data_IF_291450308498
#
_entry.id   IF_291450308498
#
_cell.length_a   1.000
_cell.length_b   1.000
_cell.length_c   1.000
_cell.angle_alpha   90.00
_cell.angle_beta   90.00
_cell.angle_gamma   90.00
#
_symmetry.space_group_name_H-M   'P 1'
#
loop_
_entity.id
_entity.type
_entity.pdbx_description
1 polymer ?
#
# COMPACT_ATOMS: atom_id res chain seq x y z
N UNK A 1 -6.57 11.83 -37.85
CA UNK A 1 -6.12 10.53 -38.29
C UNK A 1 -6.34 9.46 -37.58
N UNK A 2 -7.01 8.49 -37.56
CA UNK A 2 -7.21 7.29 -36.95
C UNK A 2 -5.93 6.23 -37.76
N UNK A 3 -5.14 6.05 -37.00
CA UNK A 3 -4.23 4.84 -37.06
C UNK A 3 -4.69 3.60 -36.57
N UNK A 4 -4.50 2.44 -38.08
CA UNK A 4 -5.12 1.08 -37.93
C UNK A 4 -4.84 0.05 -37.29
N UNK A 5 -5.41 0.23 -36.85
CA UNK A 5 -5.51 -1.66 -36.17
C UNK A 5 -5.16 -3.01 -37.08
N UNK A 6 -4.96 -3.91 -37.23
CA UNK A 6 -4.44 -5.02 -36.11
C UNK A 6 -3.62 -6.03 -36.58
N UNK A 7 -2.67 -6.74 -36.33
CA UNK A 7 -1.80 -8.20 -36.78
C UNK A 7 -1.16 -9.18 -35.41
N UNK A 8 -2.22 -9.49 -34.39
CA UNK A 8 -1.80 -10.95 -34.02
C UNK A 8 -3.57 -11.83 -34.06
N UNK A 9 -3.63 -12.34 -34.82
CA UNK A 9 -4.80 -13.93 -35.04
C UNK A 9 -5.82 -13.61 -34.42
N UNK A 10 -7.00 -12.26 -34.72
CA UNK A 10 -8.39 -12.74 -33.80
C UNK A 10 -8.88 -12.51 -31.91
N UNK A 11 -7.81 -11.86 -31.61
CA UNK A 11 -7.00 -11.90 -30.30
C UNK A 11 -7.03 -9.92 -29.95
N UNK A 12 -8.19 -9.75 -28.93
CA UNK A 12 -7.32 -7.95 -28.49
C UNK A 12 -7.15 -9.06 -27.10
N UNK A 13 -5.63 -8.13 -26.41
CA UNK A 13 -5.45 -7.96 -24.82
C UNK A 13 -6.28 -7.42 -24.15
N UNK A 14 -6.87 -7.64 -23.41
CA UNK A 14 -7.13 -6.81 -21.86
C UNK A 14 -6.09 -7.19 -20.57
N UNK A 15 -6.00 -5.63 -20.87
CA UNK A 15 -4.73 -5.60 -19.77
C UNK A 15 -5.13 -4.95 -18.27
N UNK A 16 -4.90 -5.04 -17.08
CA UNK A 16 -4.99 -4.47 -15.87
C UNK A 16 -3.79 -4.25 -15.43
N UNK A 17 -3.45 -3.39 -14.64
CA UNK A 17 -2.67 -2.97 -13.68
C UNK A 17 -2.58 -2.80 -12.03
N UNK A 18 -1.78 -3.58 -11.47
CA UNK A 18 -1.66 -3.26 -9.82
C UNK A 18 -0.37 -2.68 -9.49
N UNK A 19 -0.77 -1.08 -9.14
CA UNK A 19 0.37 -0.13 -8.70
C UNK A 19 0.38 -0.29 -6.83
N UNK A 20 1.56 -0.58 -6.34
CA UNK A 20 1.81 -0.41 -5.30
C UNK A 20 2.59 1.10 -4.93
N UNK A 21 2.61 1.55 -4.08
CA UNK A 21 3.32 3.09 -3.86
C UNK A 21 3.66 3.24 -2.96
N UNK A 22 4.72 3.73 -2.60
CA UNK A 22 4.92 3.76 -0.78
C UNK A 22 4.52 5.03 -0.50
N UNK A 23 3.87 5.06 0.39
CA UNK A 23 3.39 6.43 1.21
C UNK A 23 4.45 7.36 2.18
N UNK A 24 5.01 8.68 1.70
CA UNK A 24 6.25 9.08 2.57
C UNK A 24 5.05 9.55 4.15
N UNK A 25 6.10 9.08 4.58
CA UNK A 25 5.41 9.16 6.02
C UNK A 25 6.93 8.94 7.24
N UNK A 26 7.05 9.61 8.23
CA UNK A 26 8.01 9.59 9.46
C UNK A 26 8.37 8.04 9.66
N UNK A 27 6.72 7.54 10.17
CA UNK A 27 6.58 6.38 10.61
C UNK A 27 5.74 5.38 9.86
N UNK A 28 5.97 3.80 10.12
CA UNK A 28 5.43 3.04 9.85
C UNK A 28 3.47 2.93 9.71
N UNK A 29 3.00 2.55 9.19
CA UNK A 29 1.26 2.54 9.13
C UNK A 29 0.43 1.93 10.15
N UNK A 30 1.37 1.08 10.91
CA UNK A 30 0.74 0.38 12.77
C UNK A 30 1.41 0.82 14.03
N UNK A 31 2.53 1.56 13.28
CA UNK A 31 3.38 1.28 14.75
C UNK A 31 4.74 2.67 14.81
N UNK A 32 5.20 3.17 15.37
CA UNK A 32 5.86 4.36 15.79
C UNK A 32 7.06 4.37 15.09
N UNK A 33 7.88 3.14 14.35
CA UNK A 33 9.14 2.69 14.14
C UNK A 33 9.27 3.66 12.89
N UNK A 34 10.35 3.95 12.19
CA UNK A 34 10.34 5.05 11.27
C UNK A 34 10.53 4.17 9.58
N UNK A 35 10.73 4.82 8.66
CA UNK A 35 10.34 4.75 7.52
C UNK A 35 11.44 4.88 6.74
N UNK A 36 12.82 4.98 7.01
CA UNK A 36 14.00 5.63 6.12
C UNK A 36 14.72 4.43 5.79
N UNK A 37 15.16 4.86 4.30
CA UNK A 37 15.83 4.05 3.26
C UNK A 37 17.35 3.72 3.92
N UNK A 38 17.77 2.57 3.66
CA UNK A 38 19.33 2.31 4.19
C UNK A 38 19.53 2.04 4.89
N UNK A 39 18.62 1.96 5.99
CA UNK A 39 19.60 1.70 7.18
C UNK A 39 20.12 0.02 7.41
N UNK A 40 20.63 0.00 8.59
CA UNK A 40 20.88 -1.79 9.20
C UNK A 40 19.67 -2.42 9.34
N UNK A 41 20.21 -3.57 8.80
CA UNK A 41 19.10 -4.96 9.11
C UNK A 41 18.36 -4.99 10.59
N UNK A 42 17.12 -4.95 10.57
CA UNK A 42 16.08 -5.09 11.76
C UNK A 42 16.25 -3.58 12.82
N UNK A 43 17.20 -2.83 12.43
CA UNK A 43 16.99 -2.02 13.29
C UNK A 43 15.87 -1.06 13.57
N UNK A 44 14.87 -0.87 12.01
CA UNK A 44 14.37 -0.01 12.18
C UNK A 44 12.67 -0.77 11.90
N UNK A 45 12.81 -1.25 13.69
CA UNK A 45 11.50 -2.61 13.75
C UNK A 45 11.04 -1.93 14.96
N UNK A 46 9.87 -2.11 15.51
CA UNK A 46 8.98 -2.01 16.77
C UNK A 46 8.71 -3.85 16.70
N UNK A 47 8.01 -3.97 18.47
CA UNK A 47 7.37 -4.85 18.69
C UNK A 47 6.29 -5.42 17.89
N UNK A 48 5.50 -4.45 17.80
CA UNK A 48 4.46 -4.31 16.69
C UNK A 48 4.67 -5.03 15.49
N UNK A 49 6.00 -4.42 14.67
CA UNK A 49 6.50 -4.82 13.49
C UNK A 49 7.09 -6.23 13.64
N UNK A 50 7.60 -6.87 14.65
CA UNK A 50 7.95 -8.22 14.59
C UNK A 50 6.91 -9.42 14.95
N UNK A 51 5.16 -8.53 15.23
CA UNK A 51 4.15 -9.40 15.25
C UNK A 51 4.23 -10.27 16.78
N UNK A 52 4.94 -9.84 17.90
CA UNK A 52 5.32 -10.16 19.17
C UNK A 52 3.97 -9.87 19.63
N UNK A 53 3.83 -11.06 20.40
CA UNK A 53 2.65 -11.83 21.16
C UNK A 53 2.20 -10.49 21.62
N UNK A 54 0.62 -10.04 21.87
CA UNK A 54 -0.27 -9.09 22.62
C UNK A 54 0.60 -7.77 22.10
N UNK A 55 0.88 -7.46 21.16
CA UNK A 55 0.84 -5.83 20.06
C UNK A 55 -0.30 -5.84 19.55
N UNK A 56 -0.64 -4.62 19.97
CA UNK A 56 -1.91 -4.03 18.61
C UNK A 56 -1.64 -2.68 17.72
N UNK A 57 -2.39 -3.03 16.71
CA UNK A 57 -1.90 -1.73 15.80
C UNK A 57 -2.71 -0.67 16.20
N UNK A 58 -1.57 0.75 16.37
CA UNK A 58 -2.36 1.84 15.68
C UNK A 58 -1.95 2.67 14.23
N UNK A 59 -3.01 2.76 13.62
CA UNK A 59 -2.85 3.76 12.55
C UNK A 59 -2.48 4.91 13.04
N UNK A 60 -1.59 5.03 11.73
CA UNK A 60 -0.78 6.64 11.01
C UNK A 60 -1.82 7.72 10.74
N UNK A 61 -1.98 8.48 10.84
CA UNK A 61 -2.82 9.45 10.45
C UNK A 61 -2.59 10.42 9.36
N UNK A 62 -0.93 10.60 9.40
CA UNK A 62 -0.46 11.55 7.91
C UNK A 62 -0.89 9.89 6.52
N UNK A 63 -0.62 8.86 6.78
CA UNK A 63 -0.88 7.97 5.66
C UNK A 63 -1.93 8.08 5.75
N UNK A 64 -3.34 8.20 5.98
CA UNK A 64 -4.69 8.21 5.78
C UNK A 64 -5.03 9.36 5.33
N UNK A 65 -4.20 10.83 5.40
CA UNK A 65 -4.31 11.59 5.35
C UNK A 65 -3.81 11.65 3.53
N UNK A 66 -2.85 11.41 2.90
CA UNK A 66 -2.02 10.99 1.86
C UNK A 66 -2.52 9.92 0.93
N UNK A 67 -3.60 9.17 1.31
CA UNK A 67 -4.39 7.85 0.54
C UNK A 67 -5.51 8.56 0.47
N UNK A 68 -6.44 9.68 0.96
CA UNK A 68 -7.25 10.18 0.84
C UNK A 68 -6.99 11.66 -0.33
N UNK A 69 -5.85 12.11 -0.09
CA UNK A 69 -5.28 12.81 -1.11
C UNK A 69 -4.94 12.42 -2.52
N UNK A 70 -4.29 10.94 -2.26
CA UNK A 70 -4.10 10.41 -3.45
C UNK A 70 -5.46 10.20 -4.09
N UNK A 71 -6.70 9.57 -3.95
CA UNK A 71 -8.25 9.08 -3.91
C UNK A 71 -8.43 10.71 -5.29
N UNK A 72 -8.54 11.82 -4.15
CA UNK A 72 -8.89 13.17 -4.87
C UNK A 72 -8.40 13.49 -6.16
N UNK A 73 -6.45 13.43 -6.09
CA UNK A 73 -5.64 13.63 -7.20
C UNK A 73 -6.07 12.68 -8.58
N UNK A 74 -6.87 11.11 -8.36
CA UNK A 74 -7.01 10.71 -9.07
C UNK A 74 -8.84 10.83 -9.46
N UNK A 75 -9.36 11.75 -8.93
CA UNK A 75 -10.60 11.46 -9.03
C UNK A 75 -11.64 10.62 -8.87
N UNK A 76 -11.08 10.10 -7.59
CA UNK A 76 -11.91 8.72 -7.04
C UNK A 76 -13.36 9.18 -6.23
N UNK A 77 -14.22 8.52 -5.86
CA UNK A 77 -14.98 8.68 -4.86
C UNK A 77 -14.56 8.49 -3.73
N UNK A 78 -14.29 9.01 -2.90
CA UNK A 78 -14.03 9.01 -1.14
C UNK A 78 -15.04 8.09 -0.54
N UNK A 79 -14.99 7.07 0.24
CA UNK A 79 -15.98 6.80 1.29
C UNK A 79 -15.48 7.61 2.57
N UNK A 80 -16.74 7.90 3.14
CA UNK A 80 -16.57 8.59 4.61
C UNK A 80 -16.34 7.68 5.92
N UNK A 81 -16.60 5.89 5.47
CA UNK A 81 -16.35 5.19 6.60
C UNK A 81 -15.59 3.89 5.94
N UNK A 82 -14.21 3.91 6.22
CA UNK A 82 -13.74 2.88 5.88
C UNK A 82 -13.28 1.68 6.63
N UNK A 83 -13.29 0.50 6.39
CA UNK A 83 -12.34 -0.33 7.40
C UNK A 83 -10.84 -1.34 7.05
N UNK A 84 -10.51 -1.54 7.91
CA UNK A 84 -8.96 -2.54 7.82
C UNK A 84 -9.59 -4.12 7.89
N UNK A 85 -9.35 -4.70 7.04
CA UNK A 85 -9.60 -6.44 7.18
C UNK A 85 -7.99 -6.94 7.06
N UNK A 86 -7.82 -8.14 7.88
CA UNK A 86 -7.07 -9.22 7.91
C UNK A 86 -6.65 -10.00 6.41
N UNK A 87 -5.38 -9.84 5.59
CA UNK A 87 -5.30 -10.55 4.70
C UNK A 87 -4.68 -12.40 4.80
N UNK A 88 -4.61 -12.94 5.39
CA UNK A 88 -3.68 -14.11 6.00
C UNK A 88 -3.55 -14.71 5.50
N UNK A 89 -1.84 -15.43 4.86
CA UNK A 89 -1.31 -16.12 4.44
C UNK A 89 0.10 -16.29 5.25
N UNK A 90 0.89 -17.42 4.74
CA UNK A 90 2.27 -17.55 5.42
C UNK A 90 3.12 -17.43 5.04
N UNK A 91 3.99 -16.37 5.19
CA UNK A 91 5.36 -16.28 4.66
C UNK A 91 6.31 -15.74 5.37
N UNK A 92 7.73 -16.03 5.34
CA UNK A 92 8.44 -15.25 6.56
C UNK A 92 9.04 -13.84 6.55
N UNK A 93 8.35 -13.09 5.80
CA UNK A 93 8.08 -11.63 5.34
C UNK A 93 7.12 -10.78 6.36
N UNK A 94 6.07 -11.73 6.26
CA UNK A 94 5.01 -11.01 7.01
C UNK A 94 4.47 -11.51 8.38
#
# INVERSE_FOLDING_TARGET
MAESNVSAAGFEPVIGLEIHAQVVSNAKLFSAAPTEFGAEANTQVSLVDAAMPGMLPVINGECVRQAVRTGLALAAEINLYSVFDRKNYFYPDL
#
